data_IF_372259027884
#
_entry.id   IF_372259027884
#
_cell.length_a   1.000
_cell.length_b   1.000
_cell.length_c   1.000
_cell.angle_alpha   90.00
_cell.angle_beta   90.00
_cell.angle_gamma   90.00
#
_symmetry.space_group_name_H-M   'P 1'
#
loop_
_entity.id
_entity.type
_entity.pdbx_description
1 polymer ?
2 non-polymer ?
3 non-polymer ?
4 non-polymer ?
5 water ?
#
# COMPACT_ATOMS: atom_id res chain seq x y z
N UNK A 12 -9.70 9.14 -18.76
CA UNK A 12 -8.40 9.60 -18.29
C UNK A 12 -7.37 9.55 -19.43
N UNK A 13 -6.20 10.16 -19.21
CA UNK A 13 -5.21 10.37 -20.25
C UNK A 13 -4.22 9.21 -20.33
N UNK A 14 -3.63 9.07 -21.52
CA UNK A 14 -2.56 8.09 -21.71
C UNK A 14 -1.30 8.46 -20.93
N UNK A 15 -1.15 9.72 -20.53
CA UNK A 15 0.04 10.17 -19.84
C UNK A 15 -0.02 9.94 -18.35
N UNK A 16 -1.18 9.60 -17.79
CA UNK A 16 -1.30 9.39 -16.36
C UNK A 16 -1.24 7.91 -16.05
N UNK A 17 -0.59 7.59 -14.92
CA UNK A 17 -0.60 6.24 -14.36
C UNK A 17 -1.76 6.14 -13.39
N UNK A 18 -2.63 5.14 -13.56
CA UNK A 18 -3.71 4.88 -12.63
C UNK A 18 -3.26 3.81 -11.63
N UNK A 19 -3.27 4.16 -10.35
CA UNK A 19 -2.99 3.27 -9.24
C UNK A 19 -4.30 2.77 -8.66
N UNK A 20 -4.34 1.49 -8.32
CA UNK A 20 -5.55 0.86 -7.80
C UNK A 20 -5.15 -0.06 -6.67
N UNK A 21 -5.88 0.03 -5.54
CA UNK A 21 -5.71 -0.91 -4.44
C UNK A 21 -7.06 -1.48 -4.07
N UNK A 22 -7.07 -2.76 -3.70
CA UNK A 22 -8.32 -3.50 -3.48
C UNK A 22 -7.98 -4.67 -2.57
N UNK A 23 -8.52 -4.67 -1.34
CA UNK A 23 -8.54 -5.87 -0.54
C UNK A 23 -9.66 -6.74 -1.08
N UNK A 24 -9.32 -7.90 -1.65
CA UNK A 24 -10.29 -8.69 -2.40
C UNK A 24 -10.88 -9.83 -1.59
N UNK A 25 -10.51 -9.98 -0.32
CA UNK A 25 -11.11 -10.97 0.57
C UNK A 25 -11.10 -12.35 -0.09
N UNK A 26 -9.94 -12.70 -0.64
CA UNK A 26 -9.78 -13.96 -1.34
C UNK A 26 -10.01 -13.81 -2.83
N UNK A 27 -8.94 -14.00 -3.62
CA UNK A 27 -9.05 -13.66 -5.03
C UNK A 27 -9.95 -14.64 -5.78
N UNK A 28 -9.98 -15.91 -5.39
CA UNK A 28 -10.91 -16.85 -6.02
C UNK A 28 -12.36 -16.47 -5.76
N UNK A 29 -12.69 -16.14 -4.50
CA UNK A 29 -14.03 -15.67 -4.17
C UNK A 29 -14.37 -14.36 -4.89
N UNK A 30 -13.38 -13.46 -4.98
CA UNK A 30 -13.58 -12.19 -5.69
C UNK A 30 -14.16 -12.41 -7.09
N UNK A 31 -13.72 -13.46 -7.79
CA UNK A 31 -14.18 -13.68 -9.16
C UNK A 31 -15.59 -14.27 -9.22
N UNK A 32 -16.27 -14.45 -8.09
CA UNK A 32 -17.67 -14.85 -8.11
C UNK A 32 -18.62 -13.66 -8.12
N UNK A 33 -18.11 -12.44 -8.07
CA UNK A 33 -18.96 -11.26 -8.09
C UNK A 33 -19.05 -10.65 -9.49
N UNK A 34 -20.21 -10.12 -9.82
CA UNK A 34 -20.36 -9.36 -11.06
C UNK A 34 -19.52 -8.07 -10.99
N UNK A 35 -18.92 -7.65 -12.11
CA UNK A 35 -18.86 -8.28 -13.43
C UNK A 35 -17.74 -9.29 -13.56
N UNK A 36 -16.92 -9.41 -12.52
CA UNK A 36 -15.71 -10.23 -12.63
C UNK A 36 -16.04 -11.69 -12.90
N UNK A 37 -17.26 -12.12 -12.60
CA UNK A 37 -17.68 -13.49 -12.86
C UNK A 37 -17.78 -13.80 -14.35
N UNK A 38 -17.84 -12.78 -15.21
CA UNK A 38 -17.85 -13.00 -16.66
C UNK A 38 -16.45 -13.04 -17.26
N UNK A 39 -15.39 -12.90 -16.47
CA UNK A 39 -14.06 -12.65 -17.01
C UNK A 39 -13.17 -13.90 -16.99
N UNK A 40 -13.74 -15.06 -16.66
CA UNK A 40 -12.99 -16.32 -16.69
C UNK A 40 -11.71 -16.22 -15.86
N UNK A 41 -11.79 -15.53 -14.70
CA UNK A 41 -10.68 -15.46 -13.77
C UNK A 41 -9.46 -14.78 -14.39
N UNK A 42 -9.69 -13.86 -15.31
CA UNK A 42 -8.60 -13.17 -16.01
C UNK A 42 -8.32 -11.84 -15.33
N UNK A 43 -7.15 -11.76 -14.69
CA UNK A 43 -6.71 -10.51 -14.08
C UNK A 43 -6.51 -9.43 -15.13
N UNK A 44 -6.05 -9.80 -16.33
CA UNK A 44 -5.89 -8.83 -17.40
C UNK A 44 -7.22 -8.17 -17.73
N UNK A 45 -8.29 -8.95 -17.81
CA UNK A 45 -9.61 -8.36 -17.99
C UNK A 45 -10.00 -7.47 -16.82
N UNK A 46 -9.64 -7.86 -15.59
CA UNK A 46 -9.98 -7.03 -14.43
C UNK A 46 -9.24 -5.70 -14.48
N UNK A 47 -7.94 -5.74 -14.77
CA UNK A 47 -7.16 -4.51 -14.81
C UNK A 47 -7.61 -3.64 -15.97
N UNK A 48 -8.00 -4.24 -17.10
CA UNK A 48 -8.55 -3.45 -18.20
C UNK A 48 -9.91 -2.86 -17.81
N UNK A 49 -10.72 -3.58 -17.04
CA UNK A 49 -11.99 -3.02 -16.56
C UNK A 49 -11.76 -1.76 -15.74
N UNK A 50 -10.75 -1.76 -14.90
CA UNK A 50 -10.46 -0.61 -14.06
C UNK A 50 -9.66 0.45 -14.79
N UNK A 51 -9.20 0.14 -16.00
CA UNK A 51 -8.27 0.98 -16.75
C UNK A 51 -7.04 1.31 -15.90
N UNK A 52 -6.54 0.33 -15.18
CA UNK A 52 -5.50 0.56 -14.18
C UNK A 52 -4.14 0.15 -14.75
N UNK A 53 -3.10 0.79 -14.22
CA UNK A 53 -1.73 0.54 -14.65
C UNK A 53 -0.87 -0.11 -13.57
N UNK A 54 -1.04 0.28 -12.31
CA UNK A 54 -0.32 -0.30 -11.20
C UNK A 54 -1.37 -0.70 -10.16
N UNK A 55 -1.48 -1.99 -9.89
CA UNK A 55 -2.58 -2.56 -9.11
C UNK A 55 -2.00 -3.40 -7.99
N UNK A 56 -2.50 -3.20 -6.77
CA UNK A 56 -2.24 -4.14 -5.68
C UNK A 56 -3.57 -4.69 -5.18
N UNK A 57 -3.59 -6.01 -4.97
CA UNK A 57 -4.69 -6.69 -4.29
C UNK A 57 -4.14 -7.27 -3.00
N UNK A 58 -4.91 -7.18 -1.92
CA UNK A 58 -4.55 -7.78 -0.64
C UNK A 58 -5.54 -8.88 -0.27
N UNK A 59 -5.08 -9.78 0.61
CA UNK A 59 -5.81 -10.99 1.00
C UNK A 59 -6.12 -11.87 -0.21
N UNK A 60 -5.08 -12.21 -0.96
CA UNK A 60 -5.23 -13.19 -2.03
C UNK A 60 -5.82 -14.49 -1.51
N UNK A 61 -5.46 -14.88 -0.29
CA UNK A 61 -5.87 -16.15 0.31
C UNK A 61 -5.67 -17.27 -0.70
N UNK A 62 -4.46 -17.35 -1.22
CA UNK A 62 -4.16 -18.30 -2.28
C UNK A 62 -3.11 -19.31 -1.80
N UNK A 63 -2.43 -19.96 -2.72
CA UNK A 63 -1.42 -20.95 -2.40
C UNK A 63 -0.44 -21.02 -3.56
N UNK A 64 0.71 -21.65 -3.33
CA UNK A 64 1.79 -21.60 -4.33
C UNK A 64 1.32 -22.14 -5.68
N UNK A 65 0.60 -23.26 -5.68
CA UNK A 65 0.22 -23.88 -6.94
C UNK A 65 -0.71 -22.98 -7.75
N UNK A 66 -1.48 -22.13 -7.10
CA UNK A 66 -2.37 -21.21 -7.79
C UNK A 66 -1.64 -20.03 -8.40
N UNK A 67 -0.39 -19.78 -8.00
CA UNK A 67 0.36 -18.67 -8.56
C UNK A 67 0.56 -18.85 -10.06
N UNK A 68 0.49 -20.07 -10.56
CA UNK A 68 0.61 -20.23 -12.01
C UNK A 68 -0.52 -19.53 -12.74
N UNK A 69 -1.62 -19.22 -12.04
CA UNK A 69 -2.66 -18.39 -12.61
C UNK A 69 -2.40 -16.91 -12.33
N UNK A 70 -2.34 -16.54 -11.03
CA UNK A 70 -2.35 -15.15 -10.62
C UNK A 70 -1.03 -14.43 -10.88
N UNK A 71 0.07 -15.15 -11.06
CA UNK A 71 1.36 -14.57 -11.38
C UNK A 71 1.75 -14.66 -12.84
N UNK A 72 0.82 -15.01 -13.73
CA UNK A 72 1.07 -15.03 -15.18
C UNK A 72 -0.07 -14.25 -15.83
N UNK A 73 0.14 -12.96 -16.03
CA UNK A 73 -0.89 -12.04 -16.49
C UNK A 73 -0.39 -11.42 -17.80
N UNK A 74 -1.09 -11.70 -18.89
CA UNK A 74 -0.65 -11.20 -20.19
C UNK A 74 -0.60 -9.67 -20.19
N UNK A 75 0.54 -9.13 -20.60
CA UNK A 75 0.67 -7.69 -20.65
C UNK A 75 1.01 -7.04 -19.33
N UNK A 76 1.36 -7.83 -18.31
CA UNK A 76 1.66 -7.31 -16.98
C UNK A 76 2.81 -8.10 -16.37
N UNK A 77 3.58 -7.41 -15.53
CA UNK A 77 4.50 -8.05 -14.59
C UNK A 77 3.74 -8.34 -13.30
N UNK A 78 4.03 -9.49 -12.68
CA UNK A 78 3.36 -9.91 -11.46
C UNK A 78 4.37 -10.04 -10.34
N UNK A 79 4.09 -9.43 -9.19
CA UNK A 79 4.92 -9.50 -8.01
C UNK A 79 4.05 -9.89 -6.83
N UNK A 80 4.22 -11.12 -6.36
CA UNK A 80 3.28 -11.68 -5.39
C UNK A 80 4.05 -12.21 -4.20
N UNK A 81 3.57 -11.88 -3.00
CA UNK A 81 4.08 -12.35 -1.73
C UNK A 81 2.98 -13.08 -0.97
N UNK A 82 3.25 -14.33 -0.59
CA UNK A 82 2.30 -15.13 0.19
C UNK A 82 3.08 -15.76 1.34
N UNK A 83 2.38 -16.21 2.39
CA UNK A 83 3.08 -16.93 3.46
C UNK A 83 3.81 -18.13 2.89
N UNK A 84 4.90 -18.53 3.52
CA UNK A 84 5.68 -19.65 2.98
C UNK A 84 4.86 -20.93 2.94
N UNK A 85 4.14 -21.22 4.01
CA UNK A 85 3.41 -22.48 4.14
C UNK A 85 1.91 -22.27 4.29
N UNK A 86 1.49 -21.38 5.18
CA UNK A 86 0.08 -21.23 5.46
C UNK A 86 -0.70 -20.87 4.19
N UNK A 87 -1.69 -21.67 3.86
CA UNK A 87 -2.51 -21.49 2.68
C UNK A 87 -3.80 -20.75 3.05
N UNK A 88 -4.38 -20.10 2.06
CA UNK A 88 -5.64 -19.40 2.28
C UNK A 88 -5.57 -18.24 3.24
N UNK A 89 -4.42 -17.58 3.33
CA UNK A 89 -4.22 -16.55 4.36
C UNK A 89 -3.39 -15.41 3.80
N UNK A 90 -3.89 -14.19 4.01
CA UNK A 90 -3.11 -12.99 3.71
C UNK A 90 -2.69 -13.08 2.24
N UNK A 91 -1.54 -12.50 1.91
CA UNK A 91 -1.05 -12.49 0.55
C UNK A 91 -1.30 -11.15 -0.10
N UNK A 92 -0.29 -10.62 -0.77
CA UNK A 92 -0.38 -9.34 -1.46
C UNK A 92 0.22 -9.53 -2.84
N UNK A 93 -0.44 -8.96 -3.84
CA UNK A 93 0.08 -8.92 -5.19
C UNK A 93 0.15 -7.49 -5.68
N UNK A 94 1.15 -7.20 -6.52
CA UNK A 94 1.26 -5.93 -7.22
C UNK A 94 1.53 -6.23 -8.69
N UNK A 95 0.76 -5.62 -9.57
CA UNK A 95 0.86 -5.88 -11.00
C UNK A 95 1.14 -4.57 -11.72
N UNK A 96 2.06 -4.64 -12.69
CA UNK A 96 2.54 -3.47 -13.42
C UNK A 96 2.27 -3.70 -14.90
N UNK A 97 1.56 -2.77 -15.53
CA UNK A 97 1.28 -2.87 -16.96
C UNK A 97 2.55 -2.69 -17.76
N UNK A 98 2.72 -3.50 -18.82
CA UNK A 98 3.86 -3.42 -19.69
C UNK A 98 3.49 -2.56 -20.89
N UNK A 99 3.99 -1.36 -21.02
CA UNK A 99 3.57 -0.49 -22.12
C UNK A 99 4.22 -0.89 -23.43
N UNK A 100 3.51 -0.60 -24.52
CA UNK A 100 4.08 -0.78 -25.84
C UNK A 100 5.13 0.30 -26.12
N UNK A 101 5.93 0.03 -27.14
CA UNK A 101 7.10 0.85 -27.43
C UNK A 101 6.73 2.30 -27.69
N UNK A 102 5.60 2.55 -28.36
CA UNK A 102 5.20 3.91 -28.67
C UNK A 102 4.23 4.49 -27.64
N UNK A 103 4.10 3.85 -26.50
CA UNK A 103 3.26 4.45 -25.45
C UNK A 103 4.06 5.49 -24.68
N UNK A 104 3.45 6.63 -24.33
CA UNK A 104 4.22 7.68 -23.64
C UNK A 104 4.84 7.22 -22.34
N UNK A 105 4.31 6.15 -21.74
CA UNK A 105 4.80 5.63 -20.47
C UNK A 105 5.82 4.51 -20.66
N UNK A 106 6.35 4.34 -21.86
CA UNK A 106 7.27 3.24 -22.13
C UNK A 106 8.41 3.18 -21.12
N UNK A 107 9.03 4.32 -20.84
CA UNK A 107 10.14 4.32 -19.90
C UNK A 107 9.69 4.47 -18.45
N UNK A 108 8.65 5.26 -18.21
CA UNK A 108 8.17 5.47 -16.85
C UNK A 108 7.84 4.15 -16.16
N UNK A 109 7.20 3.23 -16.88
CA UNK A 109 6.74 2.00 -16.26
C UNK A 109 7.77 0.89 -16.26
N UNK A 110 9.01 1.14 -16.70
CA UNK A 110 10.01 0.10 -16.63
C UNK A 110 10.28 -0.23 -15.17
N UNK A 111 10.33 -1.52 -14.85
CA UNK A 111 10.58 -1.99 -13.49
C UNK A 111 12.06 -2.31 -13.37
N UNK A 112 12.75 -1.64 -12.43
CA UNK A 112 14.18 -1.93 -12.26
C UNK A 112 14.47 -2.80 -11.06
N UNK A 113 13.63 -2.74 -10.01
CA UNK A 113 13.84 -3.59 -8.85
C UNK A 113 12.50 -4.02 -8.28
N UNK A 114 12.50 -5.14 -7.56
CA UNK A 114 11.30 -5.58 -6.84
C UNK A 114 11.76 -6.40 -5.64
N UNK A 115 10.96 -6.37 -4.57
CA UNK A 115 11.39 -6.82 -3.25
C UNK A 115 10.18 -7.29 -2.44
N UNK A 116 10.40 -8.34 -1.65
CA UNK A 116 9.38 -8.89 -0.78
C UNK A 116 9.62 -8.45 0.66
N UNK A 117 8.55 -8.11 1.37
CA UNK A 117 8.64 -7.82 2.79
C UNK A 117 8.98 -6.37 3.05
N UNK A 118 9.01 -6.00 4.34
CA UNK A 118 9.41 -4.67 4.78
C UNK A 118 10.81 -4.64 5.39
N UNK A 119 11.34 -5.77 5.85
CA UNK A 119 12.57 -5.71 6.63
C UNK A 119 13.84 -5.85 5.80
N UNK A 120 13.73 -6.37 4.58
CA UNK A 120 14.88 -6.65 3.73
C UNK A 120 15.55 -7.98 3.97
N UNK A 121 15.10 -8.76 4.95
CA UNK A 121 15.77 -10.01 5.26
C UNK A 121 15.26 -11.19 4.45
N UNK A 122 14.11 -11.05 3.78
CA UNK A 122 13.69 -12.17 2.93
C UNK A 122 14.68 -12.31 1.79
N UNK A 123 14.66 -13.47 1.13
CA UNK A 123 15.73 -13.82 0.22
C UNK A 123 15.22 -14.11 -1.19
N UNK A 124 16.16 -14.00 -2.12
CA UNK A 124 16.00 -14.41 -3.51
C UNK A 124 16.95 -15.56 -3.79
N UNK A 125 16.48 -16.59 -4.49
CA UNK A 125 17.35 -17.69 -4.88
C UNK A 125 18.50 -17.15 -5.72
N UNK A 126 19.72 -17.42 -5.28
CA UNK A 126 20.92 -16.86 -5.90
C UNK A 126 21.60 -17.84 -6.85
N UNK A 127 21.89 -19.05 -6.37
CA UNK A 127 22.40 -20.13 -7.15
C UNK A 127 21.54 -21.36 -6.98
N UNK A 128 22.19 -22.53 -6.99
CA UNK A 128 21.46 -23.78 -6.80
C UNK A 128 21.10 -23.97 -5.33
N UNK A 129 22.09 -23.92 -4.45
CA UNK A 129 21.90 -24.05 -3.01
C UNK A 129 22.18 -22.74 -2.30
N UNK A 130 21.73 -21.62 -2.86
CA UNK A 130 22.14 -20.31 -2.36
C UNK A 130 21.01 -19.29 -2.45
N UNK A 131 20.81 -18.55 -1.37
CA UNK A 131 19.84 -17.47 -1.33
C UNK A 131 20.50 -16.27 -0.68
N UNK A 132 20.10 -15.08 -1.11
CA UNK A 132 20.67 -13.86 -0.58
C UNK A 132 19.55 -12.91 -0.20
N UNK A 133 19.71 -12.26 0.93
CA UNK A 133 18.73 -11.29 1.40
C UNK A 133 18.82 -10.00 0.60
N UNK A 134 17.70 -9.31 0.48
CA UNK A 134 17.70 -8.03 -0.21
C UNK A 134 18.69 -7.08 0.44
N UNK A 135 18.73 -7.08 1.79
CA UNK A 135 19.64 -6.27 2.57
C UNK A 135 21.11 -6.43 2.23
N UNK A 136 21.50 -7.59 1.72
CA UNK A 136 22.90 -7.87 1.45
C UNK A 136 23.24 -7.85 -0.04
N UNK A 137 22.33 -7.39 -0.90
CA UNK A 137 22.62 -7.25 -2.33
C UNK A 137 22.08 -5.92 -2.83
N UNK A 138 22.96 -4.93 -2.99
CA UNK A 138 22.56 -3.59 -3.40
C UNK A 138 21.97 -3.54 -4.79
N UNK A 139 22.22 -4.55 -5.61
CA UNK A 139 21.64 -4.57 -6.95
C UNK A 139 20.33 -5.35 -7.02
N UNK A 140 19.85 -5.85 -5.91
CA UNK A 140 18.50 -6.42 -5.88
C UNK A 140 17.61 -5.74 -4.86
N UNK A 141 18.15 -5.40 -3.69
CA UNK A 141 17.38 -4.67 -2.71
C UNK A 141 17.23 -3.19 -3.06
N UNK A 142 16.07 -2.65 -2.72
CA UNK A 142 15.75 -1.26 -2.97
C UNK A 142 16.47 -0.32 -2.02
N UNK A 143 16.90 -0.79 -0.87
CA UNK A 143 17.65 0.03 0.07
C UNK A 143 16.79 0.59 1.19
N UNK A 144 17.40 1.50 1.97
CA UNK A 144 16.70 2.12 3.08
C UNK A 144 16.56 1.27 4.31
N UNK A 145 17.54 0.41 4.60
CA UNK A 145 17.46 -0.58 5.67
C UNK A 145 18.00 -0.11 6.99
N UNK A 146 18.42 1.14 7.10
CA UNK A 146 19.11 1.57 8.33
C UNK A 146 18.15 1.67 9.50
N UNK A 147 18.53 1.06 10.62
CA UNK A 147 17.87 1.24 11.92
C UNK A 147 16.35 1.20 11.81
N UNK A 148 15.84 0.14 11.20
CA UNK A 148 14.39 -0.06 11.14
C UNK A 148 13.78 -0.23 12.52
N UNK A 149 14.55 -0.74 13.48
CA UNK A 149 14.11 -1.03 14.85
C UNK A 149 15.36 -1.39 15.63
N UNK A 150 15.55 -0.86 16.84
CA UNK A 150 16.79 -1.14 17.58
C UNK A 150 17.00 -2.62 17.93
N UNK A 151 15.96 -3.45 17.96
CA UNK A 151 16.09 -4.83 18.41
C UNK A 151 15.87 -5.84 17.29
N UNK A 152 15.84 -5.39 16.04
CA UNK A 152 15.49 -6.26 14.92
C UNK A 152 16.69 -7.10 14.52
N UNK A 153 16.69 -8.38 14.91
CA UNK A 153 17.64 -9.35 14.35
C UNK A 153 16.94 -10.17 13.27
N UNK A 154 17.75 -10.99 12.58
CA UNK A 154 17.23 -11.73 11.42
C UNK A 154 16.03 -12.60 11.80
N UNK A 155 16.10 -13.29 12.93
CA UNK A 155 15.03 -14.20 13.31
C UNK A 155 13.72 -13.44 13.51
N UNK A 156 13.74 -12.32 14.25
CA UNK A 156 12.51 -11.57 14.45
C UNK A 156 12.08 -10.85 13.18
N UNK A 157 13.02 -10.41 12.36
CA UNK A 157 12.66 -9.80 11.09
C UNK A 157 11.91 -10.80 10.20
N UNK A 158 12.44 -12.03 10.10
CA UNK A 158 11.79 -13.03 9.27
C UNK A 158 10.41 -13.37 9.80
N UNK A 159 10.23 -13.35 11.13
CA UNK A 159 8.90 -13.53 11.70
C UNK A 159 7.98 -12.40 11.30
N UNK A 160 8.46 -11.15 11.34
CA UNK A 160 7.63 -10.02 10.96
C UNK A 160 7.25 -10.08 9.49
N UNK A 161 8.12 -10.61 8.64
CA UNK A 161 7.90 -10.71 7.21
C UNK A 161 7.41 -12.10 6.77
N UNK A 162 6.76 -12.88 7.65
CA UNK A 162 6.40 -14.26 7.32
C UNK A 162 4.96 -14.46 6.84
N UNK A 163 4.17 -13.39 6.69
CA UNK A 163 2.73 -13.56 6.45
C UNK A 163 2.28 -12.97 5.12
N UNK A 164 3.21 -12.77 4.17
CA UNK A 164 2.85 -12.26 2.87
C UNK A 164 2.13 -10.92 2.86
N UNK A 165 2.75 -9.90 3.44
CA UNK A 165 2.06 -8.65 3.72
C UNK A 165 2.62 -7.45 2.99
N UNK A 166 3.66 -7.59 2.20
CA UNK A 166 4.23 -6.42 1.56
C UNK A 166 5.02 -6.83 0.32
N UNK A 167 4.81 -6.07 -0.76
CA UNK A 167 5.59 -6.15 -1.98
C UNK A 167 6.05 -4.74 -2.30
N UNK A 168 7.27 -4.62 -2.82
CA UNK A 168 7.78 -3.31 -3.22
C UNK A 168 8.28 -3.44 -4.64
N UNK A 169 7.97 -2.45 -5.47
CA UNK A 169 8.45 -2.37 -6.86
C UNK A 169 9.07 -1.00 -7.03
N UNK A 170 10.27 -0.95 -7.62
CA UNK A 170 10.92 0.30 -7.99
C UNK A 170 10.87 0.50 -9.50
N UNK A 171 10.33 1.63 -9.93
CA UNK A 171 10.31 1.96 -11.35
C UNK A 171 11.52 2.84 -11.71
N UNK A 172 11.70 3.04 -13.00
CA UNK A 172 12.70 4.03 -13.42
C UNK A 172 12.35 5.40 -12.83
N UNK A 173 13.36 6.23 -12.71
CA UNK A 173 13.21 7.59 -12.18
C UNK A 173 12.92 7.63 -10.67
N UNK A 174 13.16 6.54 -9.95
CA UNK A 174 13.18 6.60 -8.51
C UNK A 174 11.84 6.52 -7.82
N UNK A 175 10.81 6.04 -8.48
CA UNK A 175 9.51 5.85 -7.86
C UNK A 175 9.44 4.45 -7.26
N UNK A 176 9.07 4.37 -5.98
CA UNK A 176 8.96 3.10 -5.27
C UNK A 176 7.51 2.92 -4.84
N UNK A 177 6.89 1.84 -5.29
CA UNK A 177 5.52 1.51 -4.95
C UNK A 177 5.56 0.45 -3.85
N UNK A 178 5.01 0.77 -2.68
CA UNK A 178 4.95 -0.15 -1.56
C UNK A 178 3.49 -0.55 -1.38
N UNK A 179 3.21 -1.83 -1.52
CA UNK A 179 1.88 -2.39 -1.44
C UNK A 179 1.80 -3.20 -0.16
N UNK A 180 0.83 -2.88 0.71
CA UNK A 180 0.82 -3.47 2.03
C UNK A 180 -0.56 -4.03 2.38
N UNK A 181 -0.55 -5.09 3.17
CA UNK A 181 -1.69 -5.58 3.93
C UNK A 181 -1.22 -5.67 5.39
N UNK A 182 -1.40 -4.59 6.14
CA UNK A 182 -0.89 -4.52 7.51
C UNK A 182 -1.73 -5.38 8.45
N UNK A 183 -1.12 -5.97 9.48
CA UNK A 183 -1.87 -6.80 10.42
C UNK A 183 -3.02 -6.06 11.08
N UNK A 184 -4.08 -6.80 11.38
CA UNK A 184 -5.27 -6.23 11.99
C UNK A 184 -5.45 -6.64 13.45
N UNK A 185 -4.69 -7.62 13.95
CA UNK A 185 -4.92 -8.20 15.26
C UNK A 185 -6.40 -8.55 15.43
N UNK A 186 -6.90 -9.39 14.52
CA UNK A 186 -8.32 -9.75 14.57
C UNK A 186 -8.67 -10.47 15.87
N UNK A 187 -7.77 -11.32 16.38
CA UNK A 187 -8.00 -12.01 17.64
C UNK A 187 -7.93 -11.10 18.85
N UNK A 188 -7.43 -9.87 18.69
CA UNK A 188 -7.20 -8.94 19.79
C UNK A 188 -6.21 -9.47 20.82
N UNK A 189 -5.38 -10.44 20.45
CA UNK A 189 -4.38 -10.94 21.39
C UNK A 189 -3.36 -9.85 21.72
N UNK A 190 -2.68 -10.03 22.84
CA UNK A 190 -1.60 -9.10 23.17
C UNK A 190 -0.41 -9.31 22.25
N UNK A 191 -0.04 -10.56 22.00
CA UNK A 191 1.01 -10.85 21.02
C UNK A 191 0.66 -10.27 19.66
N UNK A 192 -0.63 -10.32 19.29
CA UNK A 192 -1.02 -9.81 17.99
C UNK A 192 -0.94 -8.30 17.93
N UNK A 193 -1.27 -7.62 19.04
CA UNK A 193 -1.15 -6.17 19.07
C UNK A 193 0.31 -5.74 18.96
N UNK A 194 1.19 -6.43 19.68
CA UNK A 194 2.62 -6.14 19.59
C UNK A 194 3.13 -6.33 18.17
N UNK A 195 2.72 -7.43 17.52
CA UNK A 195 3.11 -7.67 16.13
C UNK A 195 2.59 -6.58 15.21
N UNK A 196 1.34 -6.17 15.40
CA UNK A 196 0.77 -5.13 14.55
C UNK A 196 1.53 -3.82 14.69
N UNK A 197 1.88 -3.44 15.91
CA UNK A 197 2.59 -2.19 16.13
C UNK A 197 4.01 -2.27 15.58
N UNK A 198 4.70 -3.38 15.80
CA UNK A 198 6.05 -3.53 15.25
C UNK A 198 6.02 -3.46 13.73
N UNK A 199 5.03 -4.09 13.10
CA UNK A 199 4.93 -4.04 11.65
C UNK A 199 4.77 -2.61 11.17
N UNK A 200 3.88 -1.85 11.81
CA UNK A 200 3.61 -0.49 11.37
C UNK A 200 4.85 0.37 11.52
N UNK A 201 5.55 0.23 12.63
CA UNK A 201 6.71 1.08 12.92
C UNK A 201 7.84 0.80 11.95
N UNK A 202 8.12 -0.47 11.68
CA UNK A 202 9.13 -0.82 10.70
C UNK A 202 8.75 -0.29 9.33
N UNK A 203 7.49 -0.49 8.92
CA UNK A 203 7.02 0.03 7.63
C UNK A 203 7.28 1.52 7.50
N UNK A 204 6.88 2.29 8.52
CA UNK A 204 6.98 3.75 8.43
C UNK A 204 8.42 4.21 8.47
N UNK A 205 9.29 3.52 9.22
CA UNK A 205 10.71 3.88 9.22
C UNK A 205 11.35 3.56 7.89
N UNK A 206 10.96 2.44 7.26
CA UNK A 206 11.45 2.14 5.92
C UNK A 206 11.04 3.25 4.94
N UNK A 207 9.77 3.68 5.00
CA UNK A 207 9.32 4.81 4.16
C UNK A 207 10.19 6.04 4.39
N UNK A 208 10.40 6.43 5.65
CA UNK A 208 11.21 7.61 5.93
C UNK A 208 12.63 7.46 5.41
N UNK A 209 13.21 6.26 5.51
CA UNK A 209 14.57 6.05 5.01
C UNK A 209 14.62 6.23 3.50
N UNK A 210 13.67 5.64 2.77
CA UNK A 210 13.65 5.73 1.31
C UNK A 210 13.40 7.17 0.85
N UNK A 211 12.49 7.86 1.52
CA UNK A 211 12.27 9.27 1.25
C UNK A 211 13.55 10.08 1.42
N UNK A 212 14.29 9.84 2.51
CA UNK A 212 15.54 10.54 2.78
C UNK A 212 16.62 10.27 1.73
N UNK A 213 16.65 9.07 1.17
CA UNK A 213 17.57 8.72 0.10
C UNK A 213 17.18 9.34 -1.22
N UNK A 214 15.94 9.82 -1.35
CA UNK A 214 15.48 10.47 -2.55
C UNK A 214 14.50 9.70 -3.40
N UNK A 215 13.89 8.65 -2.91
CA UNK A 215 12.87 7.90 -3.67
C UNK A 215 11.55 8.68 -3.58
N UNK A 216 10.76 8.68 -4.62
CA UNK A 216 9.38 9.13 -4.57
C UNK A 216 8.52 7.90 -4.29
N UNK A 217 7.69 7.98 -3.27
CA UNK A 217 7.02 6.81 -2.69
C UNK A 217 5.55 6.85 -3.01
N UNK A 218 5.01 5.69 -3.35
CA UNK A 218 3.56 5.46 -3.35
C UNK A 218 3.34 4.30 -2.38
N UNK A 219 2.68 4.56 -1.27
CA UNK A 219 2.39 3.56 -0.25
C UNK A 219 0.89 3.33 -0.32
N UNK A 220 0.50 2.14 -0.77
CA UNK A 220 -0.91 1.88 -0.93
C UNK A 220 -1.27 0.50 -0.40
N UNK A 221 -2.48 0.40 0.07
CA UNK A 221 -3.03 -0.87 0.47
C UNK A 221 -3.90 -0.70 1.69
N UNK A 222 -4.10 -1.84 2.35
CA UNK A 222 -4.96 -1.97 3.53
C UNK A 222 -4.07 -1.81 4.76
N UNK A 223 -4.07 -0.61 5.34
CA UNK A 223 -3.26 -0.35 6.52
C UNK A 223 -3.96 -0.78 7.80
N UNK A 224 -5.27 -1.02 7.75
CA UNK A 224 -5.99 -1.56 8.89
C UNK A 224 -5.94 -0.60 10.09
N UNK A 225 -5.89 0.69 9.78
CA UNK A 225 -5.87 1.75 10.77
C UNK A 225 -6.74 2.88 10.23
N UNK A 226 -7.66 3.36 11.06
CA UNK A 226 -8.35 4.61 10.77
C UNK A 226 -7.49 5.79 11.22
N UNK A 227 -7.27 6.73 10.29
CA UNK A 227 -6.49 7.91 10.62
C UNK A 227 -7.30 9.02 11.29
N UNK A 228 -8.64 8.97 11.17
CA UNK A 228 -9.48 10.08 11.62
C UNK A 228 -10.86 9.59 12.05
N UNK A 229 -11.43 10.32 13.03
CA UNK A 229 -12.78 10.03 13.46
C UNK A 229 -13.79 10.03 12.32
N UNK A 230 -13.69 10.98 11.38
CA UNK A 230 -14.67 11.04 10.29
C UNK A 230 -14.60 9.82 9.37
N UNK A 231 -13.59 8.97 9.51
CA UNK A 231 -13.50 7.72 8.77
C UNK A 231 -14.03 6.53 9.56
N UNK A 232 -14.75 6.75 10.67
CA UNK A 232 -15.19 5.64 11.52
C UNK A 232 -16.67 5.82 11.90
N UNK A 233 -17.53 5.08 11.22
CA UNK A 233 -18.96 5.17 11.51
C UNK A 233 -19.25 4.75 12.95
N UNK A 234 -18.57 3.70 13.43
CA UNK A 234 -18.85 3.19 14.75
C UNK A 234 -18.49 4.20 15.83
N UNK A 235 -17.33 4.85 15.73
CA UNK A 235 -16.95 5.80 16.76
C UNK A 235 -17.76 7.08 16.69
N UNK A 236 -18.11 7.55 15.48
CA UNK A 236 -19.05 8.68 15.41
C UNK A 236 -20.34 8.39 16.17
N UNK A 237 -20.89 7.18 16.00
CA UNK A 237 -22.10 6.84 16.74
C UNK A 237 -21.82 6.73 18.24
N UNK A 238 -20.68 6.14 18.59
CA UNK A 238 -20.31 6.00 19.99
C UNK A 238 -20.20 7.35 20.67
N UNK A 239 -19.69 8.36 19.94
CA UNK A 239 -19.58 9.71 20.45
C UNK A 239 -20.86 10.52 20.29
N UNK A 240 -21.93 9.93 19.77
CA UNK A 240 -23.20 10.63 19.57
C UNK A 240 -23.05 11.82 18.62
N UNK A 241 -22.23 11.66 17.58
CA UNK A 241 -22.04 12.69 16.58
C UNK A 241 -22.79 12.27 15.32
N UNK A 242 -23.90 12.91 14.97
CA UNK A 242 -24.62 12.55 13.75
C UNK A 242 -24.05 13.29 12.54
N UNK A 243 -24.13 12.60 11.40
CA UNK A 243 -23.82 13.18 10.11
C UNK A 243 -25.07 13.95 9.67
N UNK A 244 -25.05 15.27 9.79
CA UNK A 244 -26.19 16.10 9.39
C UNK A 244 -26.07 16.66 7.98
N UNK A 245 -24.84 16.84 7.48
CA UNK A 245 -24.58 17.41 6.18
C UNK A 245 -23.53 16.52 5.55
N UNK A 246 -23.78 15.96 4.36
CA UNK A 246 -22.85 14.97 3.79
C UNK A 246 -21.53 15.55 3.36
N UNK A 247 -21.48 16.84 3.09
CA UNK A 247 -20.24 17.55 2.81
C UNK A 247 -19.87 18.48 3.95
N UNK A 248 -20.33 18.18 5.17
CA UNK A 248 -20.01 19.01 6.32
C UNK A 248 -18.83 18.53 7.14
N UNK A 249 -17.87 17.84 6.50
CA UNK A 249 -16.81 17.22 7.25
C UNK A 249 -15.97 18.22 8.03
N UNK A 250 -15.67 19.37 7.42
CA UNK A 250 -14.83 20.35 8.10
C UNK A 250 -15.55 20.95 9.30
N UNK A 251 -16.83 21.23 9.16
CA UNK A 251 -17.58 21.75 10.29
C UNK A 251 -17.65 20.72 11.41
N UNK A 252 -17.85 19.45 11.06
CA UNK A 252 -17.89 18.40 12.08
C UNK A 252 -16.58 18.34 12.85
N UNK A 253 -15.46 18.31 12.12
CA UNK A 253 -14.15 18.28 12.77
C UNK A 253 -13.85 19.53 13.57
N UNK A 254 -14.50 20.66 13.24
CA UNK A 254 -14.28 21.88 14.02
C UNK A 254 -15.12 21.85 15.29
N UNK A 255 -16.43 21.67 15.14
CA UNK A 255 -17.31 21.67 16.29
C UNK A 255 -16.99 20.53 17.25
N UNK A 256 -16.53 19.39 16.72
CA UNK A 256 -16.16 18.24 17.55
C UNK A 256 -14.66 17.97 17.51
N UNK A 257 -13.85 19.03 17.40
CA UNK A 257 -12.41 18.83 17.32
C UNK A 257 -11.89 18.08 18.55
N UNK A 258 -12.47 18.32 19.74
CA UNK A 258 -11.99 17.60 20.92
C UNK A 258 -12.16 16.09 20.74
N UNK A 259 -13.24 15.66 20.11
CA UNK A 259 -13.43 14.23 19.85
C UNK A 259 -12.57 13.75 18.69
N UNK A 260 -12.37 14.59 17.67
CA UNK A 260 -11.51 14.20 16.56
C UNK A 260 -10.08 13.96 17.04
N UNK A 261 -9.62 14.77 18.00
CA UNK A 261 -8.32 14.54 18.61
C UNK A 261 -8.34 13.28 19.48
N UNK A 262 -9.32 13.20 20.40
CA UNK A 262 -9.44 12.02 21.26
C UNK A 262 -9.35 10.75 20.45
N UNK A 263 -10.01 10.71 19.29
CA UNK A 263 -9.98 9.52 18.45
C UNK A 263 -8.55 9.11 18.08
N UNK A 264 -7.71 10.08 17.70
CA UNK A 264 -6.36 9.71 17.27
C UNK A 264 -5.46 9.37 18.46
N UNK A 265 -5.60 10.08 19.59
CA UNK A 265 -4.70 9.88 20.73
C UNK A 265 -5.30 8.95 21.78
N UNK A 266 -6.38 8.25 21.48
CA UNK A 266 -6.90 7.21 22.35
C UNK A 266 -5.78 6.27 22.82
N UNK A 267 -5.56 6.13 24.13
CA UNK A 267 -4.40 5.32 24.58
C UNK A 267 -4.54 3.84 24.31
N UNK A 268 -5.74 3.34 24.06
CA UNK A 268 -5.90 1.95 23.65
C UNK A 268 -5.56 1.70 22.19
N UNK A 269 -5.44 2.74 21.37
CA UNK A 269 -5.21 2.57 19.93
C UNK A 269 -4.04 3.43 19.45
N UNK A 270 -2.84 3.27 20.03
CA UNK A 270 -1.70 4.12 19.63
C UNK A 270 -1.27 3.93 18.17
N UNK A 271 -1.71 2.86 17.50
CA UNK A 271 -1.43 2.72 16.08
C UNK A 271 -2.00 3.89 15.27
N UNK A 272 -3.13 4.47 15.71
CA UNK A 272 -3.69 5.62 15.01
C UNK A 272 -2.76 6.83 15.07
N UNK A 273 -2.16 7.07 16.24
CA UNK A 273 -1.25 8.21 16.38
C UNK A 273 0.05 7.96 15.63
N UNK A 274 0.58 6.73 15.71
CA UNK A 274 1.78 6.35 14.96
C UNK A 274 1.57 6.52 13.47
N UNK A 275 0.40 6.10 12.96
CA UNK A 275 0.08 6.26 11.55
C UNK A 275 0.04 7.73 11.16
N UNK A 276 -0.58 8.56 12.00
CA UNK A 276 -0.76 9.97 11.64
C UNK A 276 0.56 10.71 11.49
N UNK A 277 1.61 10.27 12.20
CA UNK A 277 2.90 10.94 12.15
C UNK A 277 3.55 10.91 10.78
N UNK A 278 3.12 10.02 9.89
CA UNK A 278 3.66 10.01 8.54
C UNK A 278 2.86 10.90 7.60
N UNK A 279 1.73 11.44 8.04
CA UNK A 279 0.79 12.13 7.16
C UNK A 279 1.03 13.64 7.23
N UNK A 280 1.46 14.23 6.12
CA UNK A 280 1.66 15.67 6.08
C UNK A 280 0.35 16.43 6.12
N UNK A 281 -0.77 15.75 5.89
CA UNK A 281 -2.09 16.36 5.96
C UNK A 281 -2.84 15.89 7.21
N UNK A 282 -2.11 15.49 8.23
CA UNK A 282 -2.74 15.04 9.46
C UNK A 282 -3.51 16.16 10.12
N UNK A 283 -4.59 15.79 10.80
CA UNK A 283 -5.38 16.78 11.55
C UNK A 283 -4.57 17.41 12.67
N UNK A 284 -3.52 16.73 13.15
CA UNK A 284 -2.73 17.21 14.28
C UNK A 284 -1.53 18.02 13.77
N UNK A 285 -1.34 19.25 14.27
CA UNK A 285 -0.25 20.09 13.70
C UNK A 285 1.14 19.50 13.83
N UNK A 286 1.47 18.87 14.97
CA UNK A 286 2.80 18.29 15.12
C UNK A 286 3.01 17.13 14.15
N UNK A 287 2.01 16.26 14.01
CA UNK A 287 2.08 15.19 13.03
C UNK A 287 2.25 15.75 11.63
N UNK A 288 1.43 16.75 11.27
CA UNK A 288 1.48 17.31 9.92
C UNK A 288 2.85 17.92 9.61
N UNK A 289 3.45 18.57 10.60
CA UNK A 289 4.76 19.20 10.41
C UNK A 289 5.85 18.19 10.08
N UNK A 290 5.77 17.00 10.67
CA UNK A 290 6.75 15.95 10.43
C UNK A 290 6.32 14.94 9.37
N UNK A 291 5.09 15.01 8.86
CA UNK A 291 4.65 14.04 7.90
C UNK A 291 5.34 14.21 6.55
N UNK A 292 5.40 13.12 5.79
CA UNK A 292 6.03 13.15 4.47
C UNK A 292 5.17 12.55 3.38
N UNK A 293 3.96 12.08 3.69
CA UNK A 293 3.09 11.45 2.72
C UNK A 293 1.75 12.16 2.71
N UNK A 294 1.14 12.19 1.52
CA UNK A 294 -0.16 12.82 1.28
C UNK A 294 -1.18 11.73 1.02
N UNK A 295 -2.33 11.82 1.68
CA UNK A 295 -3.49 10.92 1.51
C UNK A 295 -4.22 11.36 0.25
N UNK A 296 -3.99 10.68 -0.88
CA UNK A 296 -4.51 11.20 -2.14
C UNK A 296 -6.03 11.30 -2.11
N UNK A 297 -6.71 10.29 -1.56
CA UNK A 297 -8.18 10.33 -1.55
C UNK A 297 -8.69 11.55 -0.78
N UNK A 298 -8.11 11.81 0.39
CA UNK A 298 -8.55 12.97 1.17
C UNK A 298 -8.20 14.26 0.48
N UNK A 299 -7.03 14.32 -0.16
CA UNK A 299 -6.65 15.53 -0.87
C UNK A 299 -7.71 15.91 -1.92
N UNK A 300 -8.09 14.96 -2.79
CA UNK A 300 -8.99 15.29 -3.88
C UNK A 300 -10.43 15.36 -3.43
N UNK A 301 -10.88 14.42 -2.60
CA UNK A 301 -12.26 14.44 -2.13
C UNK A 301 -12.50 15.50 -1.06
N UNK A 302 -11.44 15.98 -0.41
CA UNK A 302 -11.43 16.99 0.64
C UNK A 302 -11.91 16.40 1.96
N UNK A 303 -11.57 17.09 3.06
CA UNK A 303 -12.03 16.69 4.38
C UNK A 303 -13.52 16.89 4.58
N UNK A 304 -14.21 17.52 3.63
CA UNK A 304 -15.65 17.72 3.79
C UNK A 304 -16.44 16.43 3.57
N UNK A 305 -15.93 15.50 2.75
CA UNK A 305 -16.74 14.36 2.35
C UNK A 305 -16.83 13.36 3.49
N UNK A 306 -18.03 13.19 4.04
CA UNK A 306 -18.23 12.24 5.11
C UNK A 306 -18.70 10.91 4.52
N UNK A 307 -18.63 9.85 5.33
CA UNK A 307 -19.08 8.51 4.96
C UNK A 307 -18.32 7.97 3.77
N UNK A 308 -17.04 8.35 3.65
CA UNK A 308 -16.15 7.86 2.59
C UNK A 308 -15.49 6.56 3.07
N UNK A 309 -16.30 5.53 3.19
CA UNK A 309 -15.88 4.28 3.80
C UNK A 309 -15.48 3.28 2.72
N UNK A 310 -14.50 2.43 3.05
CA UNK A 310 -13.99 1.44 2.12
C UNK A 310 -14.08 0.02 2.66
N UNK A 311 -14.57 -0.17 3.88
CA UNK A 311 -14.79 -1.50 4.42
C UNK A 311 -16.05 -1.46 5.27
N UNK A 312 -16.75 -2.59 5.32
CA UNK A 312 -17.97 -2.77 6.08
C UNK A 312 -17.97 -4.17 6.65
N UNK A 313 -18.41 -4.30 7.90
CA UNK A 313 -18.40 -5.58 8.58
C UNK A 313 -19.45 -6.48 7.93
N UNK A 314 -18.99 -7.49 7.20
CA UNK A 314 -19.89 -8.31 6.39
C UNK A 314 -20.76 -9.20 7.27
N UNK A 315 -20.20 -9.78 8.33
CA UNK A 315 -20.98 -10.66 9.18
C UNK A 315 -22.20 -9.93 9.74
N UNK A 316 -22.06 -8.64 10.07
CA UNK A 316 -23.17 -7.85 10.57
C UNK A 316 -23.99 -7.21 9.44
N UNK A 317 -23.66 -7.50 8.20
CA UNK A 317 -24.38 -6.98 7.02
C UNK A 317 -24.54 -5.45 7.06
N UNK A 318 -23.42 -4.74 7.18
CA UNK A 318 -23.51 -3.29 7.34
C UNK A 318 -23.19 -2.49 6.09
N UNK A 319 -22.81 -3.14 4.97
CA UNK A 319 -22.54 -2.38 3.77
C UNK A 319 -23.77 -1.71 3.17
N UNK A 320 -24.95 -2.34 3.18
CA UNK A 320 -26.14 -1.68 2.60
C UNK A 320 -26.48 -0.33 3.22
N UNK A 321 -26.31 -0.18 4.54
CA UNK A 321 -26.46 1.10 5.21
C UNK A 321 -25.18 1.97 5.20
N UNK A 322 -24.16 1.59 4.43
CA UNK A 322 -22.88 2.32 4.36
C UNK A 322 -22.40 2.74 5.75
N UNK A 323 -22.33 1.76 6.64
CA UNK A 323 -21.86 1.94 8.02
C UNK A 323 -20.54 1.19 8.12
N UNK A 324 -19.44 1.90 7.95
CA UNK A 324 -18.14 1.26 7.82
C UNK A 324 -17.01 2.11 8.32
N UNK A 325 -15.84 1.89 7.76
CA UNK A 325 -14.63 2.62 8.08
C UNK A 325 -13.83 2.79 6.79
N UNK A 326 -12.81 3.65 6.84
CA UNK A 326 -11.84 3.81 5.75
C UNK A 326 -10.46 3.41 6.27
N UNK A 327 -9.92 2.30 5.75
CA UNK A 327 -8.64 1.76 6.20
C UNK A 327 -7.76 1.41 5.00
N UNK A 328 -8.22 1.79 3.81
CA UNK A 328 -7.51 1.55 2.55
C UNK A 328 -7.07 2.87 1.95
N UNK A 329 -5.79 2.96 1.57
CA UNK A 329 -5.17 4.22 1.23
C UNK A 329 -4.25 4.11 0.01
N UNK A 330 -4.12 5.25 -0.69
CA UNK A 330 -3.02 5.49 -1.62
C UNK A 330 -2.33 6.76 -1.18
N UNK A 331 -1.16 6.60 -0.57
CA UNK A 331 -0.38 7.71 -0.01
C UNK A 331 0.84 7.98 -0.87
N UNK A 332 1.13 9.26 -1.15
CA UNK A 332 2.25 9.60 -2.03
C UNK A 332 3.16 10.61 -1.37
N UNK A 333 4.43 10.61 -1.80
CA UNK A 333 5.39 11.60 -1.37
C UNK A 333 4.85 13.01 -1.59
N UNK A 334 5.22 13.90 -0.70
CA UNK A 334 4.87 15.31 -0.85
C UNK A 334 5.26 15.85 -2.22
N UNK A 335 6.39 15.39 -2.75
CA UNK A 335 6.86 15.86 -4.05
C UNK A 335 6.00 15.38 -5.22
N UNK A 336 5.10 14.43 -5.00
CA UNK A 336 4.21 13.96 -6.04
C UNK A 336 2.84 14.60 -5.97
N UNK A 337 2.61 15.51 -5.03
CA UNK A 337 1.25 15.99 -4.78
C UNK A 337 0.68 16.73 -5.99
N UNK A 338 1.50 17.55 -6.65
CA UNK A 338 1.03 18.26 -7.83
C UNK A 338 0.69 17.33 -8.98
N UNK A 339 1.15 16.06 -8.93
CA UNK A 339 0.87 15.10 -9.99
C UNK A 339 -0.54 14.55 -9.93
N UNK A 340 -1.23 14.71 -8.81
CA UNK A 340 -2.48 13.99 -8.56
C UNK A 340 -3.60 14.59 -9.39
N UNK A 341 -4.14 13.81 -10.33
CA UNK A 341 -5.21 14.31 -11.19
C UNK A 341 -6.59 13.85 -10.72
N UNK A 342 -6.66 12.76 -9.97
CA UNK A 342 -7.92 12.18 -9.53
C UNK A 342 -7.59 11.18 -8.43
N UNK A 343 -8.51 11.05 -7.49
CA UNK A 343 -8.36 10.14 -6.36
C UNK A 343 -9.74 9.97 -5.75
N UNK A 344 -10.22 8.73 -5.68
CA UNK A 344 -11.58 8.48 -5.22
C UNK A 344 -11.67 7.05 -4.71
N UNK A 345 -12.75 6.76 -4.04
CA UNK A 345 -13.07 5.39 -3.70
C UNK A 345 -14.17 4.93 -4.65
N UNK A 346 -14.38 3.61 -4.73
CA UNK A 346 -15.33 3.00 -5.68
C UNK A 346 -16.29 2.08 -4.97
N UNK A 347 -17.18 2.64 -4.13
CA UNK A 347 -17.98 1.81 -3.24
C UNK A 347 -19.13 1.06 -3.90
N UNK A 348 -19.46 1.37 -5.15
CA UNK A 348 -20.46 0.59 -5.85
C UNK A 348 -19.88 -0.67 -6.47
N UNK A 349 -18.56 -0.86 -6.44
CA UNK A 349 -17.95 -2.01 -7.07
C UNK A 349 -17.85 -3.14 -6.06
N UNK A 350 -18.39 -4.30 -6.46
CA UNK A 350 -18.47 -5.49 -5.66
C UNK A 350 -17.17 -6.28 -5.76
N UNK A 351 -17.11 -7.39 -5.03
CA UNK A 351 -15.91 -8.21 -5.05
C UNK A 351 -15.40 -8.62 -3.69
N UNK A 352 -15.81 -7.92 -2.63
CA UNK A 352 -15.14 -8.05 -1.34
C UNK A 352 -16.00 -7.41 -0.26
N UNK A 353 -15.50 -7.47 0.97
CA UNK A 353 -16.07 -6.65 2.04
C UNK A 353 -15.43 -5.27 2.08
N UNK A 354 -14.37 -5.02 1.30
CA UNK A 354 -13.89 -3.68 1.01
C UNK A 354 -14.34 -3.27 -0.39
N UNK A 355 -14.11 -2.00 -0.71
CA UNK A 355 -14.24 -1.51 -2.08
C UNK A 355 -12.88 -1.00 -2.58
N UNK A 356 -12.72 -0.84 -3.88
CA UNK A 356 -11.43 -0.37 -4.40
C UNK A 356 -11.22 1.13 -4.17
N UNK A 357 -9.94 1.51 -4.22
CA UNK A 357 -9.46 2.90 -4.15
C UNK A 357 -8.51 3.12 -5.32
N UNK A 358 -8.64 4.24 -6.01
CA UNK A 358 -7.77 4.51 -7.15
C UNK A 358 -7.28 5.95 -7.12
N UNK A 359 -6.13 6.18 -7.76
CA UNK A 359 -5.62 7.53 -7.94
C UNK A 359 -4.82 7.60 -9.23
N UNK A 360 -5.00 8.70 -9.96
CA UNK A 360 -4.34 8.97 -11.23
C UNK A 360 -3.24 10.00 -11.01
N UNK A 361 -2.01 9.66 -11.37
CA UNK A 361 -0.86 10.54 -11.25
C UNK A 361 -0.26 10.81 -12.64
N UNK A 362 -0.03 12.08 -12.95
CA UNK A 362 0.69 12.50 -14.16
C UNK A 362 2.15 12.67 -13.77
N UNK A 363 2.90 11.57 -13.79
CA UNK A 363 4.29 11.62 -13.33
C UNK A 363 5.25 11.99 -14.44
N UNK A 364 4.79 12.08 -15.69
CA UNK A 364 5.63 12.65 -16.75
C UNK A 364 5.81 14.14 -16.59
N UNK A 365 5.05 14.78 -15.69
CA UNK A 365 5.19 16.21 -15.40
C UNK A 365 6.65 16.58 -15.19
N UNK A 366 7.21 17.38 -16.09
CA UNK A 366 8.62 17.75 -16.01
C UNK A 366 8.93 18.76 -14.91
N UNK A 367 7.93 19.24 -14.17
CA UNK A 367 8.16 20.19 -13.09
C UNK A 367 8.47 19.52 -11.75
N UNK A 368 8.29 18.22 -11.64
CA UNK A 368 8.54 17.51 -10.38
C UNK A 368 9.99 17.06 -10.33
N UNK A 369 10.64 17.28 -9.18
CA UNK A 369 12.03 16.92 -9.02
C UNK A 369 12.21 15.44 -9.39
N UNK A 370 13.31 15.07 -10.04
CA UNK A 370 13.51 13.67 -10.39
C UNK A 370 13.92 12.85 -9.17
N UNK A 371 13.46 11.60 -9.14
CA UNK A 371 13.79 10.71 -8.04
C UNK A 371 15.19 10.15 -8.18
N UNK A 372 15.74 9.69 -7.06
CA UNK A 372 17.08 9.08 -7.08
C UNK A 372 16.96 7.64 -7.54
N UNK A 373 17.46 7.34 -8.73
CA UNK A 373 17.41 5.97 -9.25
C UNK A 373 18.69 5.21 -8.90
N UNK A 374 18.57 3.89 -8.81
CA UNK A 374 19.73 3.02 -8.63
C UNK A 374 19.48 1.80 -9.52
N UNK A 375 19.83 1.92 -10.79
CA UNK A 375 19.56 0.82 -11.73
C UNK A 375 20.57 -0.30 -11.46
N UNK A 376 20.13 -1.52 -11.27
CA UNK A 376 21.08 -2.61 -10.96
C UNK A 376 22.28 -2.59 -11.91
N UNK A 377 23.47 -2.70 -11.34
CA UNK A 377 24.68 -2.70 -12.17
C UNK A 377 24.85 -4.06 -12.78
N UNK A 378 25.06 -4.18 -14.10
CA UNK A 378 25.30 -5.50 -14.68
C UNK A 378 26.53 -6.17 -14.07
N UNK A 379 26.45 -7.49 -13.93
CA UNK A 379 27.53 -8.22 -13.27
C UNK A 379 28.83 -8.18 -14.05
N UNK A 380 28.79 -7.84 -15.35
CA UNK A 380 30.03 -7.71 -16.10
C UNK A 380 30.80 -6.44 -15.77
N UNK A 381 30.20 -5.50 -15.05
CA UNK A 381 30.95 -4.31 -14.63
C UNK A 381 32.18 -4.74 -13.85
N UNK A 382 33.30 -4.03 -14.09
CA UNK A 382 34.60 -4.51 -13.65
C UNK A 382 34.65 -4.81 -12.15
N UNK A 383 33.96 -4.01 -11.33
CA UNK A 383 34.10 -4.23 -9.90
C UNK A 383 33.64 -5.63 -9.51
N UNK A 384 32.64 -6.16 -10.19
CA UNK A 384 32.15 -7.51 -9.92
C UNK A 384 32.91 -8.55 -10.73
N UNK A 385 33.10 -8.31 -12.03
CA UNK A 385 33.77 -9.29 -12.89
C UNK A 385 35.16 -9.64 -12.38
N UNK A 386 35.90 -8.66 -11.84
CA UNK A 386 37.24 -8.92 -11.33
C UNK A 386 37.31 -8.78 -9.80
N UNK A 387 36.18 -8.79 -9.11
CA UNK A 387 36.14 -8.86 -7.65
C UNK A 387 37.05 -7.81 -7.04
N UNK A 388 36.86 -6.56 -7.45
CA UNK A 388 37.68 -5.49 -6.91
C UNK A 388 37.18 -5.15 -5.51
N UNK A 389 38.04 -4.51 -4.73
CA UNK A 389 37.72 -4.19 -3.35
C UNK A 389 36.77 -3.00 -3.26
N UNK A 390 35.92 -3.02 -2.23
CA UNK A 390 34.98 -1.92 -1.98
C UNK A 390 35.21 -1.30 -0.61
#
# INVERSE_FOLDING_TARGET
MSSSENTLLDGKSENTIRFLTFNVNGIRTFFHYQPFSQMNQSLRSVFDFFRADIITFQELKTEKLSISKWGRVDGFYSFISIPQTRKGYSGVGCWIRIPEKNHPLYHALQVVKAEEGITGYLTIKNGKHSAISYRNDVNQGIGGYDSLDPDLDEKSALELDSEGRCVMVELACGIVIISVYCPANSNSSEEGEMFRLRFLKVLLRRVRNLDKIGKKIVLMGDVNVCRDLIDSADTLEQFSIPITDPMGGTKLEAQYRDKAIQFIINPDTPHRRIFNQILADSLLPDASKRGILIDTTRLIQTRNRLKMYTVWNMLKNLRPSNYGSRIDFILVSLKLERCIKAADILPDILGSDHCPVYSDLDILDDRIEPGTTQVPIPKFEARYKYNLRNHNVLEMFAKKDTNKESNENLYFQ
#
